data_IF_681298701148
#
_entry.id   IF_681298701148
#
_cell.length_a   1.000
_cell.length_b   1.000
_cell.length_c   1.000
_cell.angle_alpha   90.00
_cell.angle_beta   90.00
_cell.angle_gamma   90.00
#
_symmetry.space_group_name_H-M   'P 1'
#
loop_
_entity.id
_entity.type
_entity.pdbx_description
1 polymer ?
#
# COMPACT_ATOMS: atom_id res chain seq x y z
N UNK A 1 16.07 -5.63 -11.46
CA UNK A 1 15.35 -6.75 -10.58
C UNK A 1 13.58 -6.26 -10.51
N UNK A 2 13.18 -6.86 -11.12
CA UNK A 2 11.61 -5.94 -10.97
C UNK A 2 10.98 -7.08 -10.56
N UNK A 3 10.91 -6.20 -8.31
CA UNK A 3 9.99 -6.97 -7.52
C UNK A 3 8.13 -6.18 -7.56
N UNK A 4 7.64 -6.82 -8.61
CA UNK A 4 6.51 -5.70 -9.12
C UNK A 4 5.78 -5.98 -7.87
N UNK A 5 5.35 -6.65 -6.99
CA UNK A 5 5.14 -7.25 -5.50
C UNK A 5 5.45 -6.05 -4.32
N UNK A 6 6.43 -5.61 -4.13
CA UNK A 6 6.76 -4.96 -3.61
C UNK A 6 6.91 -3.44 -3.70
N UNK A 7 7.04 -3.62 -5.23
CA UNK A 7 6.85 -1.69 -6.05
C UNK A 7 5.17 -1.64 -5.66
N UNK A 8 4.33 -2.23 -6.26
CA UNK A 8 2.97 -1.94 -5.98
C UNK A 8 2.64 -2.04 -4.82
N UNK A 9 3.06 -2.43 -3.45
CA UNK A 9 2.35 -2.57 -2.42
C UNK A 9 3.47 -1.03 -1.84
N UNK A 10 4.49 -0.25 -2.29
CA UNK A 10 5.24 0.32 -1.26
C UNK A 10 4.22 1.70 -2.03
N UNK A 11 4.16 1.71 -2.90
CA UNK A 11 3.60 2.95 -4.13
C UNK A 11 2.44 3.32 -3.35
N UNK A 12 1.56 2.46 -3.13
CA UNK A 12 0.29 2.27 -2.45
C UNK A 12 0.37 2.84 -0.91
N UNK A 13 1.25 2.48 -0.37
CA UNK A 13 1.75 3.10 0.88
C UNK A 13 2.17 4.43 0.78
N UNK A 14 2.96 4.52 0.11
CA UNK A 14 3.14 6.47 -0.26
C UNK A 14 2.15 6.82 -0.27
N UNK A 15 1.19 6.56 -1.48
CA UNK A 15 -0.01 7.68 -1.25
C UNK A 15 -0.81 7.95 -0.66
N UNK A 16 -0.86 6.78 0.99
CA UNK A 16 -1.47 6.97 2.04
C UNK A 16 -0.77 7.86 2.87
N UNK A 17 0.55 7.79 3.11
CA UNK A 17 1.58 8.05 4.13
C UNK A 17 0.98 9.58 4.43
N UNK A 18 0.92 10.03 5.86
CA UNK A 18 0.41 11.22 6.53
C UNK A 18 1.76 11.81 7.31
N UNK A 19 2.02 10.54 8.19
CA UNK A 19 2.92 10.56 8.94
C UNK A 19 4.30 10.28 9.59
N UNK A 20 5.60 10.72 9.95
CA UNK A 20 6.49 9.99 10.27
C UNK A 20 6.74 8.35 10.29
N UNK A 21 5.78 7.97 10.85
CA UNK A 21 5.51 6.90 11.56
C UNK A 21 5.37 5.77 9.78
N UNK A 22 4.69 6.13 8.98
CA UNK A 22 4.11 5.96 7.78
C UNK A 22 5.27 5.74 6.76
N UNK A 23 6.13 6.76 6.73
CA UNK A 23 7.46 7.08 5.87
C UNK A 23 8.24 6.10 6.77
N UNK A 24 8.66 5.60 7.64
CA UNK A 24 9.76 5.04 8.48
C UNK A 24 9.60 3.39 7.78
N UNK A 25 8.00 3.01 7.69
CA UNK A 25 7.32 1.88 7.48
C UNK A 25 7.81 1.56 6.04
N UNK A 26 7.03 2.63 5.36
CA UNK A 26 7.98 2.91 3.94
C UNK A 26 9.39 2.67 3.56
N UNK A 27 10.56 2.74 4.39
CA UNK A 27 11.43 2.72 4.38
C UNK A 27 12.29 1.52 4.75
N UNK A 28 11.76 1.18 5.29
CA UNK A 28 12.01 -0.08 6.07
C UNK A 28 11.69 -1.09 4.75
N UNK A 29 10.56 -1.39 4.26
CA UNK A 29 9.43 -1.98 3.22
C UNK A 29 10.74 -1.70 1.91
N UNK A 30 11.45 -0.75 1.77
CA UNK A 30 11.65 -0.30 0.31
C UNK A 30 13.33 -0.98 0.71
N UNK A 31 14.23 -0.86 1.95
CA UNK A 31 15.06 -2.33 2.41
C UNK A 31 14.83 -3.20 2.02
N UNK A 32 13.99 -3.92 2.59
CA UNK A 32 13.69 -5.25 3.09
C UNK A 32 13.42 -6.04 0.98
N UNK A 33 13.01 -4.61 0.08
CA UNK A 33 12.61 -5.06 -1.25
C UNK A 33 14.20 -5.09 -1.96
N UNK A 34 15.15 -4.25 -1.50
CA UNK A 34 16.81 -4.25 -1.84
C UNK A 34 17.27 -5.31 -1.09
N UNK A 35 16.82 -6.29 -0.16
CA UNK A 35 17.92 -6.98 0.32
C UNK A 35 17.27 -8.21 0.27
N UNK A 36 15.88 -8.92 0.31
CA UNK A 36 15.57 -9.76 -0.18
C UNK A 36 16.14 -10.82 -1.30
N UNK A 37 15.71 -11.99 -1.46
CA UNK A 37 15.66 -12.47 -2.93
C UNK A 37 14.03 -12.76 -3.62
N UNK A 38 13.45 -12.87 -2.40
CA UNK A 38 11.76 -13.21 -2.86
C UNK A 38 11.52 -11.86 -3.10
N UNK A 39 10.49 -11.76 -3.77
CA UNK A 39 9.12 -10.92 -4.11
C UNK A 39 7.54 -11.09 -3.34
N UNK A 40 6.94 -10.46 -3.47
CA UNK A 40 5.51 -10.66 -2.57
C UNK A 40 4.83 -11.21 -4.16
N UNK A 41 3.63 -12.06 -3.85
CA UNK A 41 2.88 -12.63 -4.89
C UNK A 41 1.83 -11.68 -5.27
N UNK A 42 2.19 -10.79 -6.49
CA UNK A 42 1.60 -9.95 -7.49
C UNK A 42 -0.05 -10.28 -7.28
N UNK A 43 -0.61 -11.61 -7.37
CA UNK A 43 -2.08 -11.41 -6.99
C UNK A 43 -2.46 -11.33 -5.85
N UNK A 44 -1.60 -11.91 -4.62
CA UNK A 44 -2.14 -11.62 -3.10
C UNK A 44 -2.15 -9.70 -3.02
N UNK A 45 -1.27 -9.35 -3.56
CA UNK A 45 -0.88 -7.65 -3.56
C UNK A 45 -2.33 -7.32 -4.16
N UNK A 46 -2.52 -7.49 -5.57
CA UNK A 46 -3.83 -7.29 -6.43
C UNK A 46 -5.13 -7.12 -5.39
N UNK A 47 -5.42 -8.61 -4.54
CA UNK A 47 -6.72 -8.57 -3.66
C UNK A 47 -6.36 -7.47 -2.75
N UNK A 48 -5.18 -7.38 -2.08
CA UNK A 48 -5.11 -6.85 -0.86
C UNK A 48 -5.44 -5.25 -1.42
N UNK A 49 -4.54 -4.95 -2.08
CA UNK A 49 -5.35 -3.68 -2.83
C UNK A 49 -6.77 -2.97 -3.30
N UNK A 50 -7.39 -3.87 -3.60
CA UNK A 50 -8.77 -3.97 -4.50
C UNK A 50 -9.52 -3.50 -3.23
N UNK A 51 -9.27 -5.43 -2.16
CA UNK A 51 -10.11 -5.18 -0.79
C UNK A 51 -9.47 -4.89 -0.12
N UNK A 52 -9.08 -4.09 0.57
CA UNK A 52 -7.95 -4.11 2.44
C UNK A 52 -8.62 -5.15 3.47
N UNK A 53 -9.79 -4.04 3.65
CA UNK A 53 -10.33 -4.36 5.00
C UNK A 53 -10.90 -5.44 4.72
N UNK A 54 -11.05 -6.83 3.83
CA UNK A 54 -11.45 -8.17 3.94
C UNK A 54 -9.97 -8.78 3.34
N UNK A 55 -8.80 -8.56 3.45
CA UNK A 55 -7.39 -9.12 3.23
C UNK A 55 -7.23 -9.52 4.53
N UNK A 56 -7.01 -11.03 4.96
CA UNK A 56 -6.02 -11.34 5.98
C UNK A 56 -5.01 -11.01 5.89
N UNK A 57 -4.46 -10.85 6.85
CA UNK A 57 -2.63 -10.53 6.44
C UNK A 57 -1.86 -11.72 6.53
N UNK A 58 -2.39 -12.79 6.97
CA UNK A 58 -1.89 -14.06 7.56
C UNK A 58 -1.81 -14.88 6.36
N UNK A 59 -2.56 -14.33 5.55
CA UNK A 59 -1.61 -14.79 3.61
C UNK A 59 -0.60 -14.39 3.26
N UNK A 60 0.15 -13.47 3.67
CA UNK A 60 1.26 -12.73 3.84
C UNK A 60 2.52 -13.63 4.55
N UNK A 61 3.69 -14.33 4.15
CA UNK A 61 4.40 -14.57 4.67
C UNK A 61 5.25 -13.49 5.58
N UNK A 62 6.15 -13.95 7.10
CA UNK A 62 6.57 -13.24 7.84
C UNK A 62 8.43 -12.89 6.77
N UNK A 63 8.86 -11.94 7.10
CA UNK A 63 8.02 -10.58 7.81
C UNK A 63 7.43 -9.55 7.42
N UNK A 64 6.79 -9.85 5.94
CA UNK A 64 6.16 -8.92 5.20
C UNK A 64 4.67 -8.75 5.99
N UNK A 65 4.25 -9.75 6.53
CA UNK A 65 2.77 -9.67 7.02
C UNK A 65 2.92 -8.22 8.36
N UNK A 66 3.83 -7.25 8.46
CA UNK A 66 3.63 -6.42 9.43
C UNK A 66 3.41 -4.77 8.18
N UNK A 67 3.80 -4.99 7.45
CA UNK A 67 3.62 -4.21 5.98
C UNK A 67 2.68 -4.10 5.84
N UNK A 68 1.92 -5.20 5.23
CA UNK A 68 0.57 -5.25 5.24
C UNK A 68 -0.35 -5.16 6.10
N UNK A 69 -0.51 -5.39 7.49
CA UNK A 69 -1.33 -4.52 8.49
C UNK A 69 -1.04 -2.58 8.52
N UNK A 70 -0.12 -2.68 8.37
CA UNK A 70 0.32 -1.15 8.28
C UNK A 70 -0.06 -0.76 7.37
N UNK A 71 -0.04 -1.12 6.47
CA UNK A 71 -1.15 -0.78 4.86
C UNK A 71 -2.70 -0.79 5.38
N UNK A 72 -3.13 -1.60 5.52
CA UNK A 72 -4.59 -1.33 6.03
C UNK A 72 -5.21 -1.19 6.97
N UNK A 73 -4.05 -0.36 8.42
CA UNK A 73 -4.14 0.76 9.33
C UNK A 73 -4.51 2.15 8.52
N UNK A 74 -3.79 2.31 7.68
CA UNK A 74 -3.47 3.27 6.51
C UNK A 74 -4.77 3.85 6.19
N UNK A 75 -5.42 3.13 5.33
CA UNK A 75 -6.23 2.77 4.51
C UNK A 75 -7.73 2.70 5.62
N UNK A 76 -7.96 2.55 6.52
CA UNK A 76 -8.92 2.97 7.55
C UNK A 76 -8.86 4.67 7.84
N UNK A 77 -7.46 4.71 8.53
CA UNK A 77 -7.00 5.91 9.12
C UNK A 77 -7.90 7.28 8.12
N UNK A 78 -7.30 6.66 6.61
CA UNK A 78 -7.83 7.86 5.64
C UNK A 78 -8.88 7.67 5.20
N UNK A 79 -9.74 6.64 5.15
CA UNK A 79 -11.37 6.56 4.90
C UNK A 79 -11.66 7.45 6.38
N UNK A 80 -11.63 7.28 7.31
CA UNK A 80 -12.14 7.91 8.44
C UNK A 80 -11.74 9.79 8.66
N UNK A 81 -10.82 9.78 8.17
CA UNK A 81 -10.46 11.70 7.45
C UNK A 81 -11.08 11.98 6.31
N UNK A 82 -12.04 11.38 5.28
CA UNK A 82 -12.96 11.75 4.57
C UNK A 82 -12.52 11.70 3.45
N UNK A 83 -11.29 11.15 3.44
CA UNK A 83 -9.87 10.72 2.41
C UNK A 83 -10.43 9.57 1.48
N UNK A 84 -11.56 9.32 0.51
CA UNK A 84 -11.58 8.57 -0.46
C UNK A 84 -10.58 8.33 -1.22
N UNK A 85 -9.40 7.05 -1.11
CA UNK A 85 -8.71 6.84 -1.77
C UNK A 85 -8.39 5.80 -2.40
N UNK A 86 -8.95 5.48 -3.71
CA UNK A 86 -9.38 4.78 -4.96
C UNK A 86 -7.64 4.40 -5.25
N UNK A 87 -6.75 3.34 -4.11
CA UNK A 87 -5.67 2.68 -4.56
C UNK A 87 -5.11 1.68 -5.62
N UNK A 88 -6.35 1.57 -6.49
CA UNK A 88 -6.07 1.19 -7.96
C UNK A 88 -7.40 1.53 -8.80
N UNK A 89 -6.74 2.65 -9.57
CA UNK A 89 -7.38 2.43 -11.06
C UNK A 89 -6.43 1.63 -12.18
N UNK A 90 -6.66 0.83 -13.23
CA UNK A 90 -6.60 -0.08 -13.47
C UNK A 90 -6.30 0.58 -14.91
N UNK A 91 -5.12 1.68 -14.93
CA UNK A 91 -5.04 2.45 -16.30
C UNK A 91 -3.23 2.35 -16.74
N UNK A 92 -3.29 1.64 -17.63
CA UNK A 92 -1.86 2.15 -18.18
C UNK A 92 -1.67 4.01 -18.29
N UNK A 93 -0.70 4.43 -18.06
CA UNK A 93 -0.30 6.17 -18.47
C UNK A 93 -1.44 6.82 -18.23
N UNK A 94 -1.52 7.13 -16.75
CA UNK A 94 -2.66 7.98 -16.48
C UNK A 94 -2.20 8.96 -14.88
N UNK A 95 -1.78 9.99 -15.17
CA UNK A 95 -1.62 11.12 -14.08
C UNK A 95 -2.84 11.71 -13.23
N UNK A 96 -3.05 10.86 -11.91
CA UNK A 96 -4.17 11.44 -11.38
C UNK A 96 -3.98 12.59 -10.25
N UNK A 97 -4.85 13.40 -10.49
CA UNK A 97 -4.70 14.61 -9.75
C UNK A 97 -5.50 14.73 -9.01
N UNK A 98 -4.63 14.80 -7.56
CA UNK A 98 -5.49 15.32 -6.04
C UNK A 98 -6.55 15.81 -6.55
N UNK A 99 -7.89 15.27 -6.41
CA UNK A 99 -8.83 16.26 -6.42
C UNK A 99 -9.53 16.17 -4.82
N UNK A 100 -9.17 17.38 -3.33
CA UNK A 100 -9.60 17.25 -2.57
C UNK A 100 -10.69 17.81 -2.62
N UNK A 101 -11.83 17.31 -2.44
CA UNK A 101 -12.72 17.55 -2.13
C UNK A 101 -13.06 18.16 -0.44
N UNK A 102 -13.08 18.97 -0.02
CA UNK A 102 -13.65 20.04 1.02
C UNK A 102 -15.23 20.08 1.43
N UNK A 103 -15.67 19.62 1.80
CA UNK A 103 -17.07 19.65 2.61
C UNK A 103 -17.19 20.81 3.16
N UNK A 104 -17.88 22.19 2.55
CA UNK A 104 -18.19 23.31 3.18
C UNK A 104 -19.16 23.18 4.10
#
# INVERSE_FOLDING_TARGET
MNKQGFSKLLEAMRKLSIDVNDREICKKLETLMLTSKDDLNVLSIKTLLQNPMEFDPKDVPDPYTQYVKHFIYMVKRNEKMGSQIHVYEDDELGTVSKKIERKK
#
